data_IF_122985585533
#
_entry.id   IF_122985585533
#
_cell.length_a   1.000
_cell.length_b   1.000
_cell.length_c   1.000
_cell.angle_alpha   90.00
_cell.angle_beta   90.00
_cell.angle_gamma   90.00
#
_symmetry.space_group_name_H-M   'P 1'
#
loop_
_entity.id
_entity.type
_entity.pdbx_description
1 polymer ?
#
# COMPACT_ATOMS: atom_id res chain seq x y z
N UNK A 1 11.91 -7.03 -31.43
CA UNK A 1 10.04 -7.91 -30.43
C UNK A 1 11.44 -9.13 -30.04
N UNK A 2 11.84 -8.24 -28.34
CA UNK A 2 12.37 -9.27 -27.65
C UNK A 2 11.55 -10.13 -26.68
N UNK A 3 10.54 -11.14 -27.21
CA UNK A 3 10.00 -12.35 -26.41
C UNK A 3 10.87 -12.63 -24.96
N UNK A 4 10.56 -11.76 -23.89
CA UNK A 4 10.91 -11.76 -22.76
C UNK A 4 10.58 -12.95 -21.81
N UNK A 5 11.85 -13.75 -21.82
CA UNK A 5 11.91 -15.09 -21.65
C UNK A 5 11.19 -15.49 -19.59
N UNK A 6 10.41 -16.37 -20.01
CA UNK A 6 9.10 -17.00 -18.56
C UNK A 6 8.15 -15.88 -18.55
N UNK A 7 7.48 -14.81 -19.15
CA UNK A 7 6.59 -13.44 -19.06
C UNK A 7 5.27 -14.14 -18.88
N UNK A 8 4.79 -15.20 -19.41
CA UNK A 8 3.56 -16.46 -19.23
C UNK A 8 3.77 -16.99 -17.52
N UNK A 9 4.66 -17.61 -17.07
CA UNK A 9 5.02 -17.94 -15.80
C UNK A 9 4.89 -16.84 -15.02
N UNK A 10 5.89 -15.73 -14.88
CA UNK A 10 5.60 -14.66 -14.20
C UNK A 10 4.21 -13.75 -14.17
N UNK A 11 3.42 -14.38 -15.25
CA UNK A 11 1.99 -13.48 -15.34
C UNK A 11 1.07 -14.10 -14.51
N UNK A 12 1.60 -15.88 -14.49
CA UNK A 12 0.56 -16.48 -13.99
C UNK A 12 0.41 -16.48 -12.36
N UNK A 13 1.79 -16.76 -11.48
CA UNK A 13 2.19 -16.29 -10.63
C UNK A 13 2.14 -15.00 -9.68
N UNK A 14 1.91 -14.20 -10.66
CA UNK A 14 0.94 -12.61 -10.25
C UNK A 14 -0.27 -12.75 -10.42
N UNK A 15 -1.12 -13.63 -10.68
CA UNK A 15 -2.57 -13.36 -10.41
C UNK A 15 -2.91 -13.46 -9.87
N UNK A 16 -3.97 -12.90 -9.31
CA UNK A 16 -5.47 -13.07 -8.35
C UNK A 16 -6.53 -12.79 -8.80
N UNK A 17 -7.39 -13.77 -8.49
CA UNK A 17 -8.43 -13.91 -8.79
C UNK A 17 -9.52 -13.35 -8.20
N UNK A 18 -9.98 -11.66 -8.40
CA UNK A 18 -10.81 -11.07 -7.55
C UNK A 18 -12.23 -10.79 -8.63
N UNK A 19 -13.32 -9.58 -7.66
CA UNK A 19 -14.51 -9.27 -8.54
C UNK A 19 -14.39 -8.04 -8.32
N UNK A 20 -14.18 -7.66 -9.55
CA UNK A 20 -14.21 -6.04 -10.02
C UNK A 20 -15.95 -5.17 -9.67
N UNK A 21 -16.30 -5.99 -9.58
CA UNK A 21 -18.10 -5.24 -9.46
C UNK A 21 -17.50 -4.91 -8.07
N UNK A 22 -17.28 -6.05 -7.27
CA UNK A 22 -17.34 -5.47 -5.89
C UNK A 22 -16.22 -4.97 -5.25
N UNK A 23 -15.12 -4.89 -5.86
CA UNK A 23 -13.63 -3.97 -5.65
C UNK A 23 -14.59 -2.26 -6.03
N UNK A 24 -15.46 -2.50 -7.52
CA UNK A 24 -15.91 -0.95 -7.41
C UNK A 24 -16.92 -0.46 -6.51
N UNK A 25 -17.93 -1.87 -5.46
CA UNK A 25 -18.74 -1.08 -5.04
C UNK A 25 -18.09 -0.81 -3.22
N UNK A 26 -17.25 -1.13 -3.07
CA UNK A 26 -16.19 -0.67 -1.20
C UNK A 26 -15.34 0.31 -1.62
N UNK A 27 -15.11 0.71 -2.88
CA UNK A 27 -14.53 1.74 -3.16
C UNK A 27 -15.39 2.99 -3.19
N UNK A 28 -16.97 2.86 -3.64
CA UNK A 28 -17.65 3.85 -3.14
C UNK A 28 -17.82 3.87 -2.52
N UNK A 29 -18.04 3.03 -1.43
CA UNK A 29 -18.21 3.04 -0.24
C UNK A 29 -17.13 3.75 0.74
N UNK A 30 -16.16 3.70 0.64
CA UNK A 30 -14.87 3.98 1.40
C UNK A 30 -15.14 5.50 1.11
N UNK A 31 -15.15 6.10 0.02
CA UNK A 31 -15.57 7.62 -0.54
C UNK A 31 -17.14 8.36 -0.31
N UNK A 32 -18.00 7.30 0.48
CA UNK A 32 -19.74 7.40 1.08
C UNK A 32 -20.27 7.95 -0.24
N UNK A 33 -20.01 7.06 -1.33
CA UNK A 33 -21.24 7.14 -2.74
C UNK A 33 -21.33 5.41 -3.08
N UNK A 34 -21.91 4.85 -3.45
CA UNK A 34 -22.86 4.01 -3.96
C UNK A 34 -21.61 2.77 -4.47
N UNK A 35 -21.31 3.31 -5.46
CA UNK A 35 -20.41 2.75 -6.72
C UNK A 35 -18.95 3.68 -7.22
N UNK A 36 -18.54 3.16 -7.55
CA UNK A 36 -17.04 3.58 -8.49
C UNK A 36 -17.49 3.12 -10.27
N UNK A 37 -17.98 3.67 -11.10
CA UNK A 37 -18.50 3.08 -12.30
C UNK A 37 -17.03 2.61 -13.20
N UNK A 38 -15.79 3.24 -12.82
CA UNK A 38 -14.35 3.38 -13.84
C UNK A 38 -13.84 2.74 -12.65
N UNK A 39 -13.23 1.60 -13.71
CA UNK A 39 -11.85 0.93 -13.07
C UNK A 39 -10.91 0.74 -13.87
N UNK A 40 -9.70 1.46 -13.97
CA UNK A 40 -8.71 1.16 -14.70
C UNK A 40 -6.98 0.53 -14.07
N UNK A 41 -6.58 0.03 -14.94
CA UNK A 41 -5.43 -0.71 -13.78
C UNK A 41 -4.14 0.27 -14.14
N UNK A 42 -3.63 1.13 -13.65
CA UNK A 42 -2.51 2.22 -13.51
C UNK A 42 -1.32 1.35 -13.64
N UNK A 43 -1.05 0.16 -12.74
CA UNK A 43 0.22 -0.48 -12.43
C UNK A 43 0.36 -1.74 -11.80
N UNK A 44 1.30 -2.33 -12.46
CA UNK A 44 1.31 -4.08 -11.53
C UNK A 44 2.93 -4.10 -11.93
N UNK A 45 3.14 -4.01 -10.29
CA UNK A 45 4.32 -4.39 -9.96
C UNK A 45 5.02 -6.43 -9.36
N UNK A 46 5.68 -6.35 -8.88
CA UNK A 46 5.93 -7.78 -8.63
C UNK A 46 4.82 -7.99 -7.17
N UNK A 47 4.75 -7.27 -6.67
CA UNK A 47 3.98 -7.41 -5.41
C UNK A 47 2.87 -7.03 -5.31
N UNK A 48 2.15 -6.27 -6.13
CA UNK A 48 1.23 -5.83 -6.17
C UNK A 48 0.47 -4.94 -7.10
N UNK A 49 -0.61 -5.28 -7.44
CA UNK A 49 -1.37 -4.73 -8.46
C UNK A 49 -2.53 -3.34 -8.26
N UNK A 50 -2.44 -2.31 -9.09
CA UNK A 50 -2.45 -0.92 -8.24
C UNK A 50 -3.58 -0.72 -9.42
N UNK A 51 -4.58 -0.27 -9.19
CA UNK A 51 -6.15 0.09 -10.18
C UNK A 51 -6.24 1.55 -9.33
N UNK A 52 -6.67 2.22 -10.36
CA UNK A 52 -7.58 3.48 -10.19
C UNK A 52 -9.12 3.36 -10.42
N UNK A 53 -9.84 3.81 -9.27
CA UNK A 53 -11.59 4.00 -9.28
C UNK A 53 -12.30 5.22 -9.38
N UNK A 54 -12.70 5.62 -10.27
CA UNK A 54 -13.51 6.96 -10.14
C UNK A 54 -14.51 6.95 -9.69
N UNK A 55 -15.08 7.91 -8.67
CA UNK A 55 -16.92 7.98 -8.11
C UNK A 55 -17.31 8.62 -9.47
N UNK A 56 -18.47 8.89 -9.44
CA UNK A 56 -19.32 9.68 -10.24
C UNK A 56 -19.46 11.42 -9.85
N UNK A 57 -19.08 11.68 -8.52
CA UNK A 57 -18.61 12.98 -8.13
C UNK A 57 -17.12 13.29 -8.40
N UNK A 58 -16.57 12.31 -9.36
CA UNK A 58 -15.31 12.85 -9.52
C UNK A 58 -13.69 12.68 -8.58
N UNK A 59 -14.84 11.64 -7.20
CA UNK A 59 -13.47 11.30 -6.21
C UNK A 59 -12.88 10.02 -7.05
N UNK A 60 -11.61 10.28 -6.10
CA UNK A 60 -10.45 8.88 -6.73
C UNK A 60 -9.56 8.09 -6.01
N UNK A 61 -10.10 6.75 -6.16
CA UNK A 61 -9.53 5.74 -5.07
C UNK A 61 -9.02 5.04 -5.68
N UNK A 62 -6.98 4.65 -4.93
CA UNK A 62 -6.54 3.90 -5.29
C UNK A 62 -6.62 2.80 -4.82
N UNK A 63 -7.23 1.21 -5.06
CA UNK A 63 -7.08 0.00 -5.09
C UNK A 63 -5.56 -0.58 -5.58
N UNK A 64 -4.89 -1.60 -4.29
CA UNK A 64 -4.30 -2.21 -4.29
C UNK A 64 -4.56 -3.45 -3.86
N UNK A 65 -4.15 -4.18 -4.85
CA UNK A 65 -4.53 -5.81 -4.45
C UNK A 65 -3.06 -6.49 -4.27
N UNK A 66 -2.49 -7.06 -3.42
CA UNK A 66 -1.51 -7.84 -3.15
C UNK A 66 -1.20 -8.93 -3.94
N UNK A 67 -0.32 -9.15 -4.71
CA UNK A 67 0.32 -10.44 -5.52
C UNK A 67 0.65 -11.65 -4.53
N UNK A 68 0.62 -12.82 -4.98
CA UNK A 68 1.00 -13.86 -4.13
C UNK A 68 2.45 -14.18 -3.92
N UNK A 69 3.31 -13.49 -4.54
CA UNK A 69 4.45 -13.15 -4.30
C UNK A 69 5.00 -12.44 -3.25
N UNK A 70 3.84 -11.57 -2.88
CA UNK A 70 3.65 -10.17 -2.43
C UNK A 70 4.37 -11.14 -0.77
N UNK A 71 3.86 -12.21 -0.12
CA UNK A 71 4.68 -12.56 1.26
C UNK A 71 3.05 -14.07 1.47
N UNK A 72 2.87 -14.21 3.05
CA UNK A 72 2.24 -14.48 3.44
C UNK A 72 0.66 -13.93 3.36
N UNK A 73 -0.07 -14.18 3.05
CA UNK A 73 -1.49 -13.28 2.98
C UNK A 73 -1.55 -12.94 4.59
N UNK A 74 -2.47 -11.63 4.47
CA UNK A 74 -2.65 -11.33 6.03
C UNK A 74 -1.24 -10.04 6.43
N UNK A 75 -0.53 -10.82 6.48
CA UNK A 75 0.25 -10.13 7.22
C UNK A 75 1.47 -9.13 6.31
N UNK A 76 1.41 -9.23 5.17
CA UNK A 76 1.91 -8.30 4.21
C UNK A 76 0.98 -7.30 4.46
N UNK A 77 -0.18 -7.74 4.46
CA UNK A 77 -1.63 -6.25 3.73
C UNK A 77 -1.34 -5.26 5.31
N UNK A 78 -1.62 -6.47 6.52
CA UNK A 78 -2.00 -6.04 7.78
C UNK A 78 -0.37 -4.85 8.41
N UNK A 79 0.89 -5.22 8.06
CA UNK A 79 2.05 -4.39 8.25
C UNK A 79 1.84 -3.36 7.14
N UNK A 80 1.82 -3.63 5.81
CA UNK A 80 2.05 -2.57 4.92
C UNK A 80 0.74 -1.13 5.57
N UNK A 81 -0.82 -1.70 6.21
CA UNK A 81 -1.71 -0.70 6.67
C UNK A 81 -1.19 -0.61 7.59
N UNK A 82 -0.66 -0.68 8.66
CA UNK A 82 -0.24 -0.41 10.09
C UNK A 82 1.27 0.58 9.66
N UNK A 83 1.83 0.70 8.78
CA UNK A 83 3.06 1.45 8.47
C UNK A 83 2.71 2.36 7.74
N UNK A 84 1.65 2.28 6.81
CA UNK A 84 1.53 3.61 6.31
C UNK A 84 0.77 4.54 7.45
N UNK A 85 -0.33 4.35 7.99
CA UNK A 85 -1.04 4.43 9.80
C UNK A 85 -0.13 5.53 10.56
N UNK A 86 0.90 4.82 10.75
CA UNK A 86 2.02 5.12 11.83
C UNK A 86 2.48 6.17 11.22
N UNK A 87 2.92 6.12 9.98
CA UNK A 87 4.04 7.26 9.16
C UNK A 87 2.77 9.09 9.34
N UNK A 88 1.66 8.60 9.18
CA UNK A 88 0.44 9.70 8.81
C UNK A 88 0.35 9.89 10.69
N UNK A 89 0.06 8.93 11.20
CA UNK A 89 -0.72 9.49 12.64
C UNK A 89 0.43 9.88 13.25
N UNK A 90 1.55 8.85 13.87
CA UNK A 90 2.50 9.23 14.54
C UNK A 90 3.26 9.86 13.91
N UNK A 91 3.93 9.50 13.24
CA UNK A 91 5.25 10.29 12.50
C UNK A 91 4.76 12.03 11.66
N UNK A 92 3.41 12.32 11.35
CA UNK A 92 2.83 13.03 11.03
C UNK A 92 3.29 13.76 9.24
N UNK A 93 3.33 12.67 8.67
CA UNK A 93 4.03 12.80 7.46
C UNK A 93 3.01 12.46 6.40
N UNK A 94 3.49 12.95 5.55
CA UNK A 94 2.74 13.30 3.71
C UNK A 94 2.19 11.97 3.23
N UNK A 95 1.83 10.75 4.01
CA UNK A 95 1.61 9.03 2.89
C UNK A 95 -0.18 9.47 2.51
N UNK A 96 -0.21 8.47 1.57
CA UNK A 96 -2.04 8.58 1.77
C UNK A 96 -2.19 7.72 2.44
N UNK A 97 -3.92 8.50 2.83
CA UNK A 97 -4.32 7.83 3.73
C UNK A 97 -5.34 6.15 3.61
N UNK A 98 -5.29 5.41 4.29
CA UNK A 98 -6.07 4.44 3.74
C UNK A 98 -7.63 4.22 4.39
N UNK A 99 -8.30 4.17 3.51
CA UNK A 99 -9.77 4.11 3.68
C UNK A 99 -10.31 3.09 3.81
N UNK A 100 -10.13 1.98 3.44
CA UNK A 100 -10.44 0.61 4.10
C UNK A 100 -9.49 -0.33 3.91
N UNK A 101 -9.32 -1.54 3.72
CA UNK A 101 -8.44 -2.91 4.10
C UNK A 101 -9.34 -4.10 3.88
N UNK A 102 -8.76 -5.34 3.62
CA UNK A 102 -8.93 -6.73 3.89
C UNK A 102 -7.81 -7.44 4.11
N UNK A 103 -7.33 -7.97 5.07
CA UNK A 103 -6.32 -9.02 5.30
C UNK A 103 -6.62 -10.61 4.39
N UNK A 104 -7.65 -10.62 4.46
CA UNK A 104 -8.33 -12.05 3.66
C UNK A 104 -8.92 -12.00 2.66
N UNK A 105 -8.95 -13.18 1.92
CA UNK A 105 -9.65 -13.28 0.66
C UNK A 105 -11.60 -13.58 0.65
N UNK A 106 -11.57 -13.58 2.16
CA UNK A 106 -13.06 -14.06 3.09
C UNK A 106 -14.12 -12.64 2.78
N UNK A 107 -13.98 -11.97 1.85
CA UNK A 107 -14.47 -10.82 1.53
C UNK A 107 -15.55 -10.77 0.04
N UNK A 108 -16.01 -10.18 -0.05
CA UNK A 108 -16.82 -9.82 -1.29
C UNK A 108 -15.73 -9.48 -2.38
N UNK A 109 -14.72 -8.99 -2.25
CA UNK A 109 -14.05 -8.70 -3.62
C UNK A 109 -13.66 -10.48 -3.92
N UNK A 110 -13.10 -11.04 -2.61
CA UNK A 110 -12.21 -11.96 -2.86
C UNK A 110 -11.00 -12.42 -3.19
N UNK A 111 -10.09 -11.40 -2.61
CA UNK A 111 -9.03 -11.12 -2.42
C UNK A 111 -8.93 -9.85 -1.39
N UNK A 112 -7.10 -10.03 -0.81
CA UNK A 112 -6.71 -8.80 -0.48
C UNK A 112 -7.10 -7.75 -1.15
N UNK A 113 -6.94 -6.42 -0.11
CA UNK A 113 -6.85 -5.16 -0.71
C UNK A 113 -6.50 -4.10 0.00
N UNK A 114 -6.17 -2.78 -0.29
CA UNK A 114 -5.67 -1.97 -0.09
C UNK A 114 -6.60 -1.13 -0.82
N UNK A 115 -7.73 0.16 -0.52
CA UNK A 115 -8.15 1.52 -0.56
C UNK A 115 -7.91 2.56 -0.09
N UNK A 116 -7.16 3.74 -0.60
CA UNK A 116 -6.46 4.77 -0.09
C UNK A 116 -6.65 5.43 -1.09
N UNK A 117 -6.18 7.27 -0.73
CA UNK A 117 -6.26 8.29 -1.12
C UNK A 117 -5.68 8.00 -2.32
N UNK A 118 -5.83 8.61 -3.65
CA UNK A 118 -4.95 9.14 -4.88
C UNK A 118 -4.19 10.60 -4.48
N UNK A 119 -3.51 10.55 -4.28
CA UNK A 119 -2.07 11.50 -3.94
C UNK A 119 -1.98 12.42 -5.84
N UNK A 120 -2.64 13.19 -5.65
CA UNK A 120 -2.20 14.26 -6.97
C UNK A 120 -1.23 14.64 -7.12
N UNK A 121 0.09 14.07 -8.39
CA UNK A 121 0.85 14.42 -8.62
C UNK A 121 1.58 14.19 -9.89
N UNK A 122 3.06 14.57 -9.96
CA UNK A 122 3.71 13.57 -10.93
C UNK A 122 5.20 13.24 -9.83
N UNK A 123 5.15 11.77 -10.88
CA UNK A 123 6.62 11.12 -10.58
C UNK A 123 7.44 12.15 -10.26
N UNK A 124 8.46 12.38 -9.16
CA UNK A 124 9.62 12.61 -9.25
C UNK A 124 10.63 12.15 -10.34
N UNK A 125 10.94 10.88 -10.64
CA UNK A 125 11.15 10.37 -11.95
C UNK A 125 11.17 11.14 -13.28
N UNK A 126 10.02 11.33 -13.59
CA UNK A 126 9.39 11.80 -14.72
C UNK A 126 10.18 13.43 -15.24
N UNK A 127 10.36 13.80 -13.77
CA UNK A 127 10.98 15.72 -13.75
C UNK A 127 12.19 15.66 -13.57
N UNK A 128 12.65 14.81 -13.09
CA UNK A 128 14.32 14.88 -12.50
C UNK A 128 15.18 15.63 -13.40
N UNK A 129 15.26 15.29 -14.72
CA UNK A 129 16.03 15.41 -16.00
C UNK A 129 15.82 17.66 -16.29
N UNK A 130 14.90 17.58 -15.87
CA UNK A 130 14.15 19.03 -15.85
C UNK A 130 14.01 19.87 -15.00
N UNK A 131 14.79 19.49 -13.25
CA UNK A 131 14.70 19.82 -12.43
C UNK A 131 16.21 21.08 -12.68
N UNK A 132 16.02 22.42 -12.23
CA UNK A 132 17.00 23.45 -11.77
C UNK A 132 17.54 22.50 -10.72
N UNK A 133 18.93 23.39 -10.56
CA UNK A 133 20.01 22.97 -8.93
C UNK A 133 18.78 23.22 -7.68
N UNK A 134 18.26 24.73 -7.80
CA UNK A 134 17.84 24.64 -6.89
C UNK A 134 16.63 23.88 -6.35
N UNK A 135 15.47 23.60 -7.38
CA UNK A 135 14.71 22.34 -6.79
C UNK A 135 14.88 21.14 -6.68
N UNK A 136 16.47 20.84 -7.18
CA UNK A 136 16.74 19.57 -6.75
C UNK A 136 16.96 19.83 -4.91
N UNK A 137 18.10 21.02 -4.66
CA UNK A 137 18.16 21.12 -3.16
C UNK A 137 16.84 21.39 -2.64
N UNK A 138 15.63 21.67 -2.59
CA UNK A 138 14.45 22.01 -1.77
C UNK A 138 13.95 20.45 -1.63
N UNK A 139 14.00 19.89 -2.97
CA UNK A 139 13.11 18.55 -2.70
C UNK A 139 14.35 17.32 -1.76
N UNK A 140 15.73 17.65 -2.45
CA UNK A 140 16.40 16.73 -0.88
C UNK A 140 16.49 16.93 0.45
N UNK A 141 16.08 18.56 0.68
CA UNK A 141 15.53 19.07 1.63
C UNK A 141 14.77 18.07 2.35
N UNK A 142 13.78 18.59 1.68
CA UNK A 142 12.32 17.93 2.55
C UNK A 142 12.48 16.19 2.30
N UNK A 143 13.02 15.33 1.50
CA UNK A 143 13.45 13.95 1.54
C UNK A 143 14.58 13.84 3.30
N UNK A 144 15.37 14.56 3.69
CA UNK A 144 16.30 14.67 4.56
C UNK A 144 15.35 14.62 5.89
N UNK A 145 14.15 15.70 5.56
CA UNK A 145 13.63 15.69 6.98
C UNK A 145 12.34 14.99 6.97
N UNK A 146 12.29 14.26 5.93
CA UNK A 146 11.08 12.92 6.05
C UNK A 146 11.95 12.07 7.04
N UNK A 147 13.21 11.54 6.11
CA UNK A 147 14.16 10.60 6.76
C UNK A 147 14.42 11.09 8.39
N UNK A 148 14.90 12.37 8.74
CA UNK A 148 15.06 12.22 10.21
C UNK A 148 13.91 11.93 11.14
N UNK A 149 13.02 12.75 10.66
CA UNK A 149 11.15 12.45 11.44
C UNK A 149 11.74 10.95 11.38
N UNK A 150 11.72 9.79 10.63
CA UNK A 150 11.48 8.01 10.81
C UNK A 150 12.72 7.74 11.27
N UNK A 151 14.27 8.23 11.66
CA UNK A 151 14.89 8.03 12.30
C UNK A 151 14.88 8.46 13.68
N UNK A 152 14.43 9.37 14.13
CA UNK A 152 13.83 10.13 15.34
C UNK A 152 12.94 9.18 15.97
N UNK A 153 12.18 8.42 15.74
CA UNK A 153 11.55 7.39 16.21
C UNK A 153 12.74 6.33 16.49
N UNK A 154 12.54 5.62 17.91
CA UNK A 154 13.46 4.56 18.29
C UNK A 154 12.11 3.25 18.71
N UNK A 155 12.57 2.43 17.75
CA UNK A 155 11.63 1.25 17.70
C UNK A 155 12.35 0.27 19.73
N UNK A 156 11.43 -0.31 19.92
CA UNK A 156 12.22 -0.59 21.37
C UNK A 156 12.83 -2.26 20.56
N UNK A 157 12.16 -2.96 19.78
CA UNK A 157 12.54 -4.39 19.30
C UNK A 157 12.27 -3.90 17.87
N UNK A 158 13.35 -5.00 16.73
CA UNK A 158 13.00 -5.62 15.49
C UNK A 158 11.83 -5.90 15.47
N UNK A 159 11.20 -5.94 13.85
CA UNK A 159 9.84 -6.56 13.39
C UNK A 159 9.41 -5.98 12.47
N UNK A 160 8.02 -6.40 12.09
CA UNK A 160 7.19 -5.62 11.30
C UNK A 160 5.98 -4.72 12.40
N UNK A 161 5.57 -3.81 11.75
CA UNK A 161 4.59 -3.05 12.55
C UNK A 161 3.06 -3.81 12.69
N UNK A 162 2.23 -3.84 13.11
CA UNK A 162 0.98 -3.89 12.84
C UNK A 162 0.28 -3.25 13.87
N UNK A 163 -1.49 -3.38 13.57
CA UNK A 163 -2.32 -3.18 14.54
C UNK A 163 -2.68 -4.16 14.98
N UNK A 164 -3.06 -3.96 16.34
CA UNK A 164 -3.49 -4.32 17.81
C UNK A 164 -4.37 -5.55 17.02
N UNK A 165 -5.30 -5.46 16.65
CA UNK A 165 -6.18 -6.16 16.06
C UNK A 165 -5.85 -7.20 14.88
N UNK A 166 -4.94 -6.81 14.44
CA UNK A 166 -4.37 -7.84 13.30
C UNK A 166 -3.22 -8.78 14.17
N UNK A 167 -2.97 -8.98 15.31
CA UNK A 167 -2.20 -9.96 15.43
C UNK A 167 -2.90 -10.77 16.91
N UNK A 168 -3.98 -11.34 16.70
CA UNK A 168 -4.67 -12.31 17.17
C UNK A 168 -3.96 -13.20 17.58
N UNK A 169 -3.55 -13.56 19.50
CA UNK A 169 -2.95 -15.28 19.94
C UNK A 169 -1.16 -14.88 19.45
N UNK A 170 -0.75 -13.86 18.54
CA UNK A 170 0.47 -13.66 18.40
C UNK A 170 1.04 -13.13 19.58
N UNK A 171 2.59 -13.31 19.64
CA UNK A 171 3.81 -12.19 20.80
C UNK A 171 3.68 -11.22 20.06
N UNK A 172 3.41 -9.53 20.47
CA UNK A 172 3.34 -8.46 20.40
C UNK A 172 4.15 -7.51 21.32
N UNK A 173 4.73 -6.52 21.25
CA UNK A 173 5.60 -5.41 21.78
C UNK A 173 4.83 -4.35 21.54
N UNK A 174 3.79 -3.60 22.11
CA UNK A 174 2.86 -2.34 22.06
C UNK A 174 4.44 -1.23 22.01
N UNK A 175 3.93 -0.49 21.20
CA UNK A 175 4.80 1.00 20.47
C UNK A 175 4.01 2.28 21.54
N UNK A 176 2.44 2.26 20.73
CA UNK A 176 2.20 3.59 21.09
C UNK A 176 0.65 3.53 20.69
N UNK A 177 -0.26 4.06 21.10
CA UNK A 177 -1.92 4.03 20.85
C UNK A 177 -1.93 2.50 20.20
N UNK A 178 -2.38 2.15 19.11
CA UNK A 178 -2.93 1.27 18.74
C UNK A 178 -1.71 0.08 17.67
N UNK A 179 -0.28 0.83 17.73
CA UNK A 179 0.64 -0.07 17.44
C UNK A 179 1.34 -0.96 17.83
N UNK A 180 1.57 -1.80 17.48
CA UNK A 180 2.56 -2.74 17.95
C UNK A 180 4.01 -3.34 17.08
N UNK A 181 4.70 -4.02 17.57
CA UNK A 181 6.16 -4.84 16.87
C UNK A 181 4.88 -6.20 16.69
N UNK A 182 4.96 -7.09 15.61
CA UNK A 182 4.90 -8.22 15.67
C UNK A 182 5.67 -9.47 15.04
N UNK A 183 5.73 -10.21 14.48
CA UNK A 183 6.86 -11.00 13.70
C UNK A 183 7.25 -10.65 12.48
N UNK A 184 8.50 -11.01 11.97
CA UNK A 184 9.02 -9.81 10.72
C UNK A 184 8.47 -11.39 10.12
N UNK A 185 8.17 -10.09 8.83
CA UNK A 185 7.92 -10.45 7.22
C UNK A 185 8.74 -9.61 6.44
N UNK A 186 9.20 -10.58 5.62
CA UNK A 186 10.77 -10.43 4.81
C UNK A 186 10.08 -10.71 3.40
N UNK A 187 9.65 -10.17 2.06
CA UNK A 187 9.46 -11.03 1.04
C UNK A 187 10.53 -11.50 0.48
N UNK A 188 11.61 -11.11 0.73
CA UNK A 188 13.57 -11.67 0.20
C UNK A 188 14.15 -13.04 1.03
N UNK A 189 13.01 -13.07 2.27
CA UNK A 189 13.57 -14.10 2.76
C UNK A 189 13.31 -15.28 2.65
N UNK A 190 11.90 -15.91 2.13
CA UNK A 190 11.07 -16.76 1.47
C UNK A 190 11.73 -17.20 -0.08
N UNK A 191 12.45 -16.73 -0.66
CA UNK A 191 12.58 -16.87 -2.13
C UNK A 191 14.26 -17.58 -2.42
#
# INVERSE_FOLDING_TARGET
MSAKFNEIDRLNERYVKFRPTELQRIAGEAVQQDYCPDIAKLAEGGFSKVFLLRAKNGREVIARIPTPIAGPPHYTTASEVATMDFLRDVLKLPVPEVLAYSTTSDNPVGAEYILMERVKGESLFSRWLSLTTDEIKDIMTQIADIERKIFDFHFPVYGSLYHKKDLNGEARIPIVEDFCIGPIFCPAVLA
#
